data_IF_683434408835
#
_entry.id   IF_683434408835
#
_cell.length_a   1.000
_cell.length_b   1.000
_cell.length_c   1.000
_cell.angle_alpha   90.00
_cell.angle_beta   90.00
_cell.angle_gamma   90.00
#
_symmetry.space_group_name_H-M   'P 1'
#
loop_
_entity.id
_entity.type
_entity.pdbx_description
1 polymer ?
#
# COMPACT_ATOMS: atom_id res chain seq x y z
N UNK A 1 -11.74 12.99 3.94
CA UNK A 1 -11.56 11.83 3.69
C UNK A 1 -11.84 11.47 2.24
N UNK A 2 -11.12 11.65 1.48
CA UNK A 2 -11.35 12.13 0.21
C UNK A 2 -11.07 10.98 -0.82
N UNK A 3 -11.91 9.66 -1.01
CA UNK A 3 -10.65 8.55 -1.67
C UNK A 3 -11.04 9.09 -3.27
N UNK A 4 -9.65 9.06 -3.70
CA UNK A 4 -9.30 9.13 -5.02
C UNK A 4 -9.37 8.04 -6.19
N UNK A 5 -10.07 7.49 -6.39
CA UNK A 5 -10.22 5.89 -7.28
C UNK A 5 -10.39 6.75 -8.71
N UNK A 6 -9.10 6.32 -9.51
CA UNK A 6 -9.08 7.05 -11.28
C UNK A 6 -9.60 5.98 -11.77
N UNK A 7 -11.01 5.74 -11.59
CA UNK A 7 -11.50 4.77 -12.52
C UNK A 7 -13.01 4.69 -12.35
N UNK A 8 -14.02 5.78 -13.64
CA UNK A 8 -14.96 5.09 -14.34
C UNK A 8 -16.26 4.32 -13.30
N UNK A 9 -17.66 4.66 -14.05
CA UNK A 9 -18.84 5.07 -13.39
C UNK A 9 -19.47 3.57 -12.59
N UNK A 10 -19.79 3.83 -11.50
CA UNK A 10 -20.54 2.87 -10.58
C UNK A 10 -19.91 1.44 -10.15
N UNK A 11 -19.73 1.43 -9.00
CA UNK A 11 -18.50 0.47 -8.08
C UNK A 11 -19.25 0.50 -6.91
N UNK A 12 -20.75 0.93 -6.78
CA UNK A 12 -21.31 0.87 -5.30
C UNK A 12 -21.42 -0.37 -4.69
N UNK A 13 -22.17 -1.51 -5.75
CA UNK A 13 -22.15 -3.11 -5.25
C UNK A 13 -20.95 -3.50 -4.79
N UNK A 14 -19.54 -3.13 -5.04
CA UNK A 14 -18.64 -3.99 -4.55
C UNK A 14 -17.96 -3.96 -3.39
N UNK A 15 -17.56 -4.71 -2.53
CA UNK A 15 -16.79 -4.04 -1.29
C UNK A 15 -15.85 -3.61 -1.58
N UNK A 16 -14.87 -2.37 -0.62
CA UNK A 16 -13.62 -1.41 -0.75
C UNK A 16 -12.32 -2.78 -1.03
N UNK A 17 -12.65 -3.43 -0.45
CA UNK A 17 -11.12 -4.36 -0.50
C UNK A 17 -10.96 -4.92 -1.64
N UNK A 18 -11.79 -5.58 -2.75
CA UNK A 18 -11.74 -5.89 -4.01
C UNK A 18 -12.10 -5.03 -4.88
N UNK A 19 -11.92 -3.40 -4.72
CA UNK A 19 -11.95 -2.79 -6.21
C UNK A 19 -10.64 -2.66 -6.67
N UNK A 20 -9.51 -2.84 -6.10
CA UNK A 20 -8.38 -2.86 -6.67
C UNK A 20 -7.63 -1.14 -6.67
N UNK A 21 -8.18 -0.37 -5.98
CA UNK A 21 -8.11 0.86 -5.58
C UNK A 21 -6.82 1.20 -4.60
N UNK A 22 -5.82 1.82 -4.86
CA UNK A 22 -4.76 1.69 -3.58
C UNK A 22 -5.54 3.23 -3.16
N UNK A 23 -5.09 3.27 -1.84
CA UNK A 23 -5.92 4.45 -1.12
C UNK A 23 -4.66 5.08 -0.20
N UNK A 24 -4.54 6.35 0.09
CA UNK A 24 -3.45 7.38 0.57
C UNK A 24 -4.77 8.34 1.70
N UNK A 25 -4.70 8.11 2.85
CA UNK A 25 -4.83 8.56 3.86
C UNK A 25 -4.79 10.03 4.15
N UNK A 26 -5.40 11.03 4.24
CA UNK A 26 -4.75 12.47 4.93
C UNK A 26 -3.82 12.53 6.21
N UNK A 27 -4.51 11.60 7.01
CA UNK A 27 -3.79 11.24 8.29
C UNK A 27 -3.13 10.19 8.41
N UNK A 28 -2.10 10.20 8.46
CA UNK A 28 -0.99 8.91 8.28
C UNK A 28 -1.60 7.72 9.34
N UNK A 29 -2.32 7.01 8.06
CA UNK A 29 -2.69 5.37 8.38
C UNK A 29 -1.03 4.45 8.14
N UNK A 30 -0.67 5.17 9.24
CA UNK A 30 1.12 4.21 9.49
C UNK A 30 0.74 3.11 10.77
N UNK A 31 0.89 1.50 11.08
CA UNK A 31 1.04 1.12 12.34
C UNK A 31 1.67 1.31 12.46
N UNK A 32 2.07 1.57 14.10
CA UNK A 32 3.07 2.59 14.93
C UNK A 32 3.93 1.47 15.28
N UNK A 33 2.98 0.44 15.14
CA UNK A 33 3.85 -0.83 16.12
C UNK A 33 5.09 -1.61 14.92
N UNK A 34 5.23 -0.75 13.36
CA UNK A 34 5.53 -1.67 12.71
C UNK A 34 6.79 -0.50 11.87
N UNK A 35 8.09 -0.94 11.39
CA UNK A 35 8.91 -0.03 11.10
C UNK A 35 8.06 0.28 9.86
N UNK A 36 8.87 1.13 9.42
CA UNK A 36 8.83 2.09 7.20
C UNK A 36 8.60 0.71 6.75
N UNK A 37 9.72 -0.23 6.96
CA UNK A 37 10.03 -0.87 6.09
C UNK A 37 8.59 -1.72 5.87
N UNK A 38 8.25 -2.67 7.14
CA UNK A 38 7.27 -3.21 7.23
C UNK A 38 5.88 -3.04 7.18
N UNK A 39 5.90 -1.58 6.93
CA UNK A 39 4.45 -1.13 6.92
C UNK A 39 4.62 -0.91 5.45
N UNK A 40 5.42 -1.00 4.61
CA UNK A 40 5.25 -0.85 2.69
C UNK A 40 5.24 -1.86 2.58
N UNK A 41 6.10 -3.33 3.17
CA UNK A 41 5.57 -4.65 2.92
C UNK A 41 4.03 -5.55 3.09
N UNK A 42 3.35 -4.75 4.66
CA UNK A 42 2.50 -5.10 4.73
C UNK A 42 1.43 -5.44 3.84
N UNK A 43 0.69 -4.50 2.84
CA UNK A 43 -0.17 -4.86 1.81
C UNK A 43 0.20 -6.11 0.99
N UNK A 44 1.47 -6.33 0.74
CA UNK A 44 1.91 -7.44 -0.09
C UNK A 44 1.71 -8.86 0.41
N UNK A 45 2.20 -8.71 1.81
CA UNK A 45 1.95 -9.53 2.67
C UNK A 45 0.50 -10.30 2.35
N UNK A 46 -0.87 -9.37 3.14
CA UNK A 46 -1.97 -9.48 2.46
C UNK A 46 -2.56 -10.28 1.51
N UNK A 47 -1.77 -9.78 0.15
CA UNK A 47 -1.85 -10.17 -0.97
C UNK A 47 -0.91 -11.70 -1.46
N UNK A 48 -0.49 -11.97 -0.01
CA UNK A 48 0.42 -13.88 -0.22
C UNK A 48 1.73 -14.01 -1.27
N UNK A 49 2.09 -11.76 -1.99
CA UNK A 49 3.24 -12.29 -2.17
C UNK A 49 4.47 -13.19 -1.91
N UNK A 50 5.11 -13.87 -2.54
CA UNK A 50 6.71 -14.07 -2.06
C UNK A 50 7.29 -13.11 -1.32
N UNK A 51 8.40 -13.46 -0.42
CA UNK A 51 9.14 -12.61 0.79
C UNK A 51 10.53 -12.43 -0.47
N UNK A 52 10.81 -12.56 -1.24
CA UNK A 52 11.96 -12.26 -2.47
C UNK A 52 11.72 -10.75 -3.10
N UNK A 53 10.34 -11.23 -3.54
CA UNK A 53 9.62 -10.33 -4.35
C UNK A 53 9.05 -9.24 -3.82
N UNK A 54 8.08 -9.24 -2.09
CA UNK A 54 8.03 -8.35 -1.85
C UNK A 54 9.24 -7.40 -1.34
N UNK A 55 10.59 -8.48 -1.04
CA UNK A 55 11.95 -7.49 -0.50
C UNK A 55 12.55 -6.10 -1.80
N UNK A 56 12.45 -6.78 -3.06
CA UNK A 56 12.71 -6.30 -3.71
C UNK A 56 11.91 -5.26 -4.14
N UNK A 57 10.57 -4.91 -3.84
CA UNK A 57 9.63 -3.87 -4.34
C UNK A 57 9.59 -3.38 -3.12
N UNK A 58 9.46 -3.69 -2.09
CA UNK A 58 10.10 -2.13 -1.02
C UNK A 58 11.65 -1.30 -1.49
N UNK A 59 12.60 -2.33 -1.54
CA UNK A 59 13.73 -1.42 -2.13
C UNK A 59 13.66 -0.51 -3.57
N UNK A 60 12.89 -0.76 -4.26
CA UNK A 60 12.39 -0.11 -5.72
C UNK A 60 11.73 1.15 -4.81
N UNK A 61 10.44 1.30 -4.04
CA UNK A 61 9.81 1.87 -3.77
C UNK A 61 10.66 2.86 -2.58
N UNK A 62 10.98 2.20 -1.79
CA UNK A 62 12.33 3.21 -1.27
C UNK A 62 13.39 3.86 -1.44
N UNK A 63 13.96 3.19 -2.58
CA UNK A 63 14.90 4.26 -3.58
C UNK A 63 13.89 5.44 -4.33
N UNK A 64 12.76 5.10 -4.91
CA UNK A 64 11.43 6.27 -5.45
C UNK A 64 11.61 7.57 -4.49
N UNK A 65 11.18 7.23 -3.22
CA UNK A 65 10.76 7.91 -1.97
C UNK A 65 12.02 8.44 -1.49
N UNK A 66 13.10 8.10 -1.65
CA UNK A 66 14.35 8.41 -1.31
C UNK A 66 14.22 8.29 0.54
N UNK A 67 13.79 7.19 0.48
CA UNK A 67 14.00 6.45 2.03
C UNK A 67 14.77 5.24 2.25
N UNK A 68 16.07 5.20 1.76
CA UNK A 68 16.80 4.26 1.34
C UNK A 68 17.22 3.74 2.67
N UNK A 69 17.24 4.57 3.57
CA UNK A 69 17.94 4.28 5.47
C UNK A 69 16.69 3.99 6.00
N UNK A 70 15.98 3.25 5.45
CA UNK A 70 15.00 2.30 6.42
C UNK A 70 14.77 0.89 6.65
#
# INVERSE_FOLDING_TARGET
MKIRCQSTPNITPVEPSVRGCAMVFQNYALYPHMTVRENMAYPLTIAHVPKAERDRHVEEMAAILRLANI
#
